data_IF_749180235855
#
_entry.id   IF_749180235855
#
_cell.length_a   1.000
_cell.length_b   1.000
_cell.length_c   1.000
_cell.angle_alpha   90.00
_cell.angle_beta   90.00
_cell.angle_gamma   90.00
#
_symmetry.space_group_name_H-M   'P 1'
#
loop_
_entity.id
_entity.type
_entity.pdbx_description
1 polymer ?
#
# COMPACT_ATOMS: atom_id res chain seq x y z
N UNK A 1 -4.20 -3.67 -20.33
CA UNK A 1 -3.96 -4.25 -18.65
C UNK A 1 -5.46 -3.64 -18.07
N UNK A 2 -6.18 -3.93 -17.76
CA UNK A 2 -7.35 -3.81 -16.87
C UNK A 2 -7.33 -4.42 -15.66
N UNK A 3 -6.84 -3.93 -14.36
CA UNK A 3 -6.98 -4.18 -13.13
C UNK A 3 -7.86 -3.08 -12.19
N UNK A 4 -9.31 -3.51 -12.41
CA UNK A 4 -10.51 -3.18 -11.71
C UNK A 4 -10.41 -4.55 -10.60
N UNK A 5 -9.81 -4.47 -9.16
CA UNK A 5 -10.61 -5.22 -8.15
C UNK A 5 -9.82 -3.97 -6.95
N UNK A 6 -10.86 -2.82 -6.72
CA UNK A 6 -11.09 -2.76 -5.21
C UNK A 6 -11.38 -3.85 -4.39
N UNK A 7 -10.65 -4.63 -3.32
CA UNK A 7 -11.08 -5.31 -2.40
C UNK A 7 -11.57 -4.54 -1.74
N UNK A 8 -13.08 -4.51 -1.84
CA UNK A 8 -13.70 -3.86 -1.39
C UNK A 8 -14.17 -5.16 0.43
N UNK A 9 -13.18 -4.53 1.32
CA UNK A 9 -13.24 -5.29 2.93
C UNK A 9 -14.66 -4.71 3.08
N UNK A 10 -15.57 -5.65 3.06
CA UNK A 10 -16.87 -5.60 4.09
C UNK A 10 -17.51 -4.18 3.93
N UNK A 11 -18.67 -3.57 3.88
CA UNK A 11 -19.58 -2.28 4.29
C UNK A 11 -20.02 -2.43 5.35
N UNK A 12 -19.13 -2.91 6.39
CA UNK A 12 -19.78 -1.80 7.90
C UNK A 12 -18.74 -1.66 8.49
N UNK A 13 -17.46 -1.95 8.35
CA UNK A 13 -16.08 -1.42 8.66
C UNK A 13 -14.74 -1.27 8.12
N UNK A 14 -14.24 -1.93 6.89
CA UNK A 14 -13.28 -2.41 6.66
C UNK A 14 -12.14 -1.78 6.22
N UNK A 15 -11.32 -1.86 5.88
CA UNK A 15 -10.21 -1.06 5.23
C UNK A 15 -9.97 -1.46 3.66
N UNK A 16 -9.67 -0.51 3.00
CA UNK A 16 -9.43 -0.78 1.83
C UNK A 16 -8.19 -0.34 1.11
N UNK A 17 -7.77 -1.60 0.50
CA UNK A 17 -6.45 -1.50 -0.09
C UNK A 17 -6.18 -1.61 -1.29
N UNK A 18 -5.51 -0.35 -2.17
CA UNK A 18 -5.48 -0.56 -3.85
C UNK A 18 -4.69 -0.66 -4.23
N UNK A 19 -4.95 -1.31 -5.44
CA UNK A 19 -3.41 -2.34 -5.62
C UNK A 19 -2.66 -2.06 -6.56
N UNK A 20 -3.10 -0.29 -6.82
CA UNK A 20 -2.12 0.66 -7.18
C UNK A 20 -2.00 2.16 -7.19
N UNK A 21 -0.80 2.38 -7.26
CA UNK A 21 -0.47 3.97 -6.16
C UNK A 21 -1.94 4.67 -6.28
N UNK A 22 -2.33 5.36 -5.19
CA UNK A 22 -3.31 6.52 -4.24
C UNK A 22 -2.31 7.68 -4.56
N UNK A 23 -3.64 8.64 -4.83
CA UNK A 23 -3.02 10.20 -4.34
C UNK A 23 -3.46 10.40 -2.91
N UNK A 24 -3.12 11.09 -2.75
CA UNK A 24 -3.01 11.44 -0.95
C UNK A 24 -3.46 10.36 -0.21
N UNK A 25 -3.60 9.46 -0.40
CA UNK A 25 -3.57 7.53 0.50
C UNK A 25 -1.97 7.29 0.83
N UNK A 26 -1.91 6.18 1.85
CA UNK A 26 -0.86 6.16 2.30
C UNK A 26 -0.43 4.88 1.41
N UNK A 27 1.19 5.28 1.36
CA UNK A 27 1.72 3.88 0.14
C UNK A 27 2.17 2.97 0.89
N UNK A 28 2.20 1.62 1.08
CA UNK A 28 2.58 0.25 1.83
C UNK A 28 3.04 0.18 0.98
N UNK A 29 4.62 0.18 0.88
CA UNK A 29 5.63 -0.92 0.58
C UNK A 29 6.08 -2.18 1.75
N UNK A 30 5.28 -3.52 1.43
CA UNK A 30 5.80 -4.69 2.47
C UNK A 30 7.59 -4.41 2.50
N UNK A 31 7.69 -4.88 3.71
CA UNK A 31 9.08 -4.97 4.26
C UNK A 31 9.35 -3.48 4.94
N UNK A 32 8.80 -2.43 4.34
CA UNK A 32 9.72 -1.51 4.31
C UNK A 32 9.18 -0.02 4.90
N UNK A 33 7.68 0.04 5.31
CA UNK A 33 7.22 0.91 6.11
C UNK A 33 5.68 0.40 6.58
N UNK A 34 5.23 -0.40 6.17
CA UNK A 34 4.10 -1.96 6.72
C UNK A 34 3.53 -0.86 8.13
N UNK A 35 4.81 -1.31 8.97
CA UNK A 35 4.87 -0.80 10.48
C UNK A 35 4.56 0.29 11.37
N UNK A 36 4.50 1.34 9.83
CA UNK A 36 4.83 3.20 10.10
C UNK A 36 3.77 3.43 9.97
N UNK A 37 2.57 2.93 9.34
CA UNK A 37 1.20 3.11 8.91
C UNK A 37 0.03 3.03 9.91
N UNK A 38 -0.62 4.11 10.08
CA UNK A 38 -1.70 4.69 11.32
C UNK A 38 -2.86 3.77 10.75
N UNK A 39 -2.96 2.42 11.02
CA UNK A 39 -4.16 1.08 10.82
C UNK A 39 -5.37 1.79 11.60
N UNK A 40 -5.23 2.87 12.57
CA UNK A 40 -6.57 2.65 13.75
C UNK A 40 -7.13 4.16 13.09
N UNK A 41 -6.38 4.86 12.47
CA UNK A 41 -7.37 6.52 11.68
C UNK A 41 -7.37 6.56 10.37
N UNK A 42 -6.37 5.43 9.67
CA UNK A 42 -6.51 5.70 8.19
C UNK A 42 -7.06 3.89 7.93
N UNK A 43 -8.26 4.23 6.93
CA UNK A 43 -9.03 3.30 6.10
C UNK A 43 -8.78 3.39 4.45
N UNK A 44 -8.10 3.93 3.91
CA UNK A 44 -7.59 3.52 2.85
C UNK A 44 -6.23 3.51 2.79
N UNK A 45 -5.41 2.27 1.85
CA UNK A 45 -4.33 2.30 1.88
C UNK A 45 -3.73 1.91 0.04
N UNK A 46 -2.64 2.22 0.08
CA UNK A 46 -2.22 1.58 -1.46
C UNK A 46 -1.36 0.98 -0.94
N UNK A 47 -1.01 -0.12 -1.85
CA UNK A 47 -0.29 -1.45 -2.00
C UNK A 47 1.68 -1.00 -3.41
N UNK A 48 1.49 0.43 -3.31
CA UNK A 48 2.21 0.63 -4.37
C UNK A 48 2.13 0.46 -5.53
N UNK A 49 3.05 0.34 -6.58
CA UNK A 49 3.45 -0.22 -7.63
C UNK A 49 4.19 -1.82 -7.70
N UNK A 50 3.80 -2.30 -8.73
CA UNK A 50 4.99 -3.52 -9.05
C UNK A 50 6.43 -3.12 -8.86
N UNK A 51 6.74 -2.18 -9.39
CA UNK A 51 7.82 -0.86 -10.13
C UNK A 51 8.29 -0.67 -8.47
N UNK A 52 7.68 -0.12 -8.17
CA UNK A 52 8.62 0.26 -6.50
C UNK A 52 8.72 -0.95 -5.62
N UNK A 53 7.46 -1.96 -5.06
CA UNK A 53 7.29 -2.63 -4.53
C UNK A 53 8.99 -3.78 -4.68
N UNK A 54 9.49 -4.03 -6.38
CA UNK A 54 10.77 -4.22 -6.45
C UNK A 54 11.89 -3.69 -6.03
N UNK A 55 12.03 -2.36 -5.93
CA UNK A 55 13.26 -1.52 -6.46
C UNK A 55 13.61 -1.35 -4.87
N UNK A 56 11.96 -0.65 -4.05
CA UNK A 56 12.85 -0.36 -2.71
C UNK A 56 13.24 -0.96 -1.80
N UNK A 57 12.89 -2.44 -1.50
CA UNK A 57 13.28 -3.20 -0.48
C UNK A 57 14.94 -3.18 -0.77
N UNK A 58 15.41 -3.04 -2.27
CA UNK A 58 16.83 -3.32 -2.45
C UNK A 58 17.52 -1.94 -2.41
N UNK A 59 17.16 -0.52 -2.32
CA UNK A 59 17.25 0.89 -1.86
C UNK A 59 17.85 0.61 -0.64
N UNK A 60 16.37 0.17 0.68
CA UNK A 60 16.54 -0.02 1.62
C UNK A 60 18.42 -0.90 2.53
N UNK A 61 18.44 -1.40 1.39
CA UNK A 61 19.31 -2.72 1.97
C UNK A 61 20.93 -1.90 1.64
N UNK A 62 20.94 -1.30 0.71
CA UNK A 62 21.88 -0.85 -0.12
C UNK A 62 22.26 0.69 0.78
N UNK A 63 21.69 1.98 0.31
CA UNK A 63 21.77 3.24 1.19
C UNK A 63 21.10 3.42 2.80
N UNK A 64 20.70 2.33 3.68
CA UNK A 64 20.57 2.08 4.73
C UNK A 64 21.89 1.82 5.73
#
# INVERSE_FOLDING_TARGET
MRILNVIEVKKELGKVLLTAPGKEIPNIVYGINHKEVDIENERIFSAASCTTNAIRPILKVVGG
#
